data_IF_199787815869
#
_entry.id   IF_199787815869
#
_cell.length_a   1.000
_cell.length_b   1.000
_cell.length_c   1.000
_cell.angle_alpha   90.00
_cell.angle_beta   90.00
_cell.angle_gamma   90.00
#
_symmetry.space_group_name_H-M   'P 1'
#
loop_
_entity.id
_entity.type
_entity.pdbx_description
1 polymer ?
#
# COMPACT_ATOMS: atom_id res chain seq x y z
N UNK A 1 -10.86 12.38 23.22
CA UNK A 1 -11.08 10.83 23.49
C UNK A 1 -11.97 11.42 21.72
N UNK A 2 -12.65 12.50 21.48
CA UNK A 2 -13.60 12.17 20.39
C UNK A 2 -13.22 12.68 19.09
N UNK A 3 -12.01 14.05 19.15
CA UNK A 3 -11.05 14.02 18.20
C UNK A 3 -10.69 13.23 17.27
N UNK A 4 -9.71 12.13 18.21
CA UNK A 4 -8.81 10.54 17.63
C UNK A 4 -9.87 9.84 16.95
N UNK A 5 -10.92 9.51 17.39
CA UNK A 5 -12.25 9.27 16.55
C UNK A 5 -12.36 9.37 15.28
N UNK A 6 -12.55 10.90 15.38
CA UNK A 6 -12.97 11.59 14.13
C UNK A 6 -11.68 11.35 12.87
N UNK A 7 -10.17 11.66 13.57
CA UNK A 7 -8.76 11.52 12.65
C UNK A 7 -8.82 10.13 12.24
N UNK A 8 -9.39 9.29 12.64
CA UNK A 8 -9.39 7.96 12.31
C UNK A 8 -10.28 7.80 11.44
N UNK A 9 -11.22 8.29 11.59
CA UNK A 9 -12.49 8.30 10.49
C UNK A 9 -12.53 8.75 9.37
N UNK A 10 -11.43 10.44 9.49
CA UNK A 10 -10.84 10.37 8.13
C UNK A 10 -10.02 10.20 7.74
N UNK A 11 -8.82 8.79 8.24
CA UNK A 11 -7.65 8.37 7.95
C UNK A 11 -8.19 6.88 7.01
N UNK A 12 -9.47 6.47 7.63
CA UNK A 12 -10.18 5.70 6.76
C UNK A 12 -11.04 6.01 5.58
N UNK A 13 -11.37 6.96 5.13
CA UNK A 13 -12.29 7.84 4.49
C UNK A 13 -11.19 7.91 3.06
N UNK A 14 -9.96 8.57 4.09
CA UNK A 14 -8.70 9.05 2.82
C UNK A 14 -8.50 7.66 2.33
N UNK A 15 -8.21 6.50 3.15
CA UNK A 15 -7.95 5.24 2.08
C UNK A 15 -8.76 4.50 1.94
N UNK A 16 -9.97 4.90 1.71
CA UNK A 16 -11.16 3.87 1.21
C UNK A 16 -11.35 4.88 -0.23
N UNK A 17 -10.75 5.71 -0.78
CA UNK A 17 -10.96 6.16 -2.01
C UNK A 17 -10.32 5.06 -3.08
N UNK A 18 -10.93 4.27 -3.72
CA UNK A 18 -10.80 3.50 -4.72
C UNK A 18 -9.92 3.76 -6.24
N UNK A 19 -8.91 4.34 -5.96
CA UNK A 19 -7.98 4.86 -7.18
C UNK A 19 -8.12 3.82 -8.08
N UNK A 20 -7.62 2.32 -8.32
CA UNK A 20 -7.98 1.69 -9.63
C UNK A 20 -9.51 1.58 -9.88
N UNK A 21 -10.52 1.65 -8.91
CA UNK A 21 -11.82 1.50 -9.73
C UNK A 21 -11.90 2.73 -10.48
N UNK A 22 -11.77 3.98 -9.69
CA UNK A 22 -12.43 4.96 -10.40
C UNK A 22 -11.71 6.02 -11.76
N UNK A 23 -10.21 5.45 -11.29
CA UNK A 23 -9.38 6.09 -12.89
C UNK A 23 -9.88 4.43 -14.01
N UNK A 24 -10.67 3.25 -13.60
CA UNK A 24 -10.72 2.40 -14.37
C UNK A 24 -11.89 3.13 -14.99
N UNK A 25 -13.07 3.33 -14.03
CA UNK A 25 -14.25 3.57 -14.77
C UNK A 25 -14.67 4.68 -15.74
N UNK A 26 -13.57 6.09 -15.19
CA UNK A 26 -13.75 7.04 -15.41
C UNK A 26 -12.81 7.25 -16.43
N UNK A 27 -11.81 6.84 -16.93
CA UNK A 27 -11.10 7.30 -18.43
C UNK A 27 -10.75 6.30 -19.14
N UNK A 28 -11.57 5.01 -18.57
CA UNK A 28 -11.44 3.87 -19.88
C UNK A 28 -12.76 3.16 -19.85
N UNK A 29 -13.94 3.33 -19.19
CA UNK A 29 -14.95 2.63 -19.25
C UNK A 29 -14.95 0.91 -18.46
N UNK A 30 -13.74 0.59 -17.85
CA UNK A 30 -13.47 -0.35 -17.25
C UNK A 30 -13.49 -0.53 -15.79
N UNK A 31 -14.35 -1.61 -15.33
CA UNK A 31 -13.89 -1.93 -13.43
C UNK A 31 -12.78 -2.99 -13.45
N UNK A 32 -11.72 -2.66 -13.53
CA UNK A 32 -10.10 -3.36 -13.19
C UNK A 32 -10.80 -4.27 -12.54
N UNK A 33 -11.62 -4.67 -11.29
CA UNK A 33 -11.70 -5.52 -10.87
C UNK A 33 -12.63 -7.07 -11.54
N UNK A 34 -12.75 -7.07 -12.66
CA UNK A 34 -13.31 -7.95 -13.72
C UNK A 34 -12.36 -8.13 -14.63
N UNK A 35 -11.15 -8.01 -14.71
CA UNK A 35 -10.41 -8.06 -15.70
C UNK A 35 -8.85 -8.59 -14.99
N UNK A 36 -8.06 -9.39 -15.72
CA UNK A 36 -6.61 -9.85 -15.08
C UNK A 36 -6.65 -10.18 -14.23
N UNK A 37 -6.32 -9.74 -12.69
CA UNK A 37 -6.34 -10.72 -11.33
C UNK A 37 -7.32 -10.43 -10.53
N UNK A 38 -8.22 -9.16 -10.76
CA UNK A 38 -9.54 -9.38 -10.13
C UNK A 38 -9.10 -8.27 -8.73
N UNK A 39 -7.79 -7.78 -9.15
CA UNK A 39 -7.64 -7.13 -7.62
C UNK A 39 -7.55 -5.67 -7.98
N UNK A 40 -8.37 -4.62 -6.58
CA UNK A 40 -8.13 -3.81 -7.08
C UNK A 40 -6.65 -2.37 -6.82
N UNK A 41 -5.60 -2.91 -7.72
CA UNK A 41 -4.68 -2.41 -6.78
C UNK A 41 -4.42 -1.80 -8.31
N UNK A 42 -3.20 -1.14 -8.02
CA UNK A 42 -2.08 -0.83 -9.31
C UNK A 42 -1.23 -1.79 -10.12
N UNK A 43 -0.77 -2.83 -9.44
CA UNK A 43 -0.11 -3.80 -10.40
C UNK A 43 -1.36 -4.77 -11.59
N UNK A 44 -2.48 -4.39 -10.87
CA UNK A 44 -3.73 -5.41 -11.71
C UNK A 44 -3.71 -3.54 -12.92
N UNK A 45 -4.01 -3.00 -12.76
CA UNK A 45 -3.98 -1.52 -13.27
C UNK A 45 -3.18 -1.73 -14.23
N UNK A 46 -2.02 -1.52 -14.04
CA UNK A 46 -0.30 -1.55 -14.86
C UNK A 46 -0.82 -3.09 -16.04
N UNK A 47 -1.27 -3.96 -15.77
CA UNK A 47 -1.39 -4.89 -16.51
C UNK A 47 -2.73 -4.95 -17.61
N UNK A 48 -3.75 -4.30 -17.07
CA UNK A 48 -5.10 -4.22 -17.86
C UNK A 48 -5.12 -3.03 -18.92
N UNK A 49 -5.14 -1.74 -18.15
CA UNK A 49 -5.09 -0.37 -18.55
C UNK A 49 -3.92 0.29 -19.13
N UNK A 50 -2.41 -0.10 -18.56
CA UNK A 50 -1.12 0.31 -19.27
C UNK A 50 -0.74 0.81 -17.99
N UNK A 51 0.47 1.38 -18.62
CA UNK A 51 1.84 2.11 -17.59
C UNK A 51 1.13 3.27 -17.30
N UNK A 52 0.71 4.38 -18.06
CA UNK A 52 -0.12 5.47 -17.80
C UNK A 52 -0.94 5.30 -16.27
N UNK A 53 -2.33 4.53 -16.83
CA UNK A 53 -3.33 4.42 -15.66
C UNK A 53 -2.55 4.04 -14.48
N UNK A 54 -1.81 2.39 -14.41
CA UNK A 54 -0.79 1.93 -13.34
C UNK A 54 -0.22 2.64 -12.39
N UNK A 55 0.39 3.72 -13.27
CA UNK A 55 1.74 5.02 -12.31
C UNK A 55 0.83 5.59 -11.98
N UNK A 56 -0.17 6.28 -12.01
CA UNK A 56 -1.56 7.27 -11.76
C UNK A 56 -2.26 6.17 -10.41
N UNK A 57 -2.27 5.50 -10.12
CA UNK A 57 -2.82 4.61 -9.23
C UNK A 57 -2.12 4.18 -8.20
N UNK A 58 -0.81 4.07 -8.58
CA UNK A 58 0.30 3.65 -7.48
C UNK A 58 0.46 5.16 -6.71
N UNK A 59 1.04 6.17 -7.53
CA UNK A 59 0.85 7.80 -7.05
C UNK A 59 -0.37 8.10 -5.80
N UNK A 60 -1.48 7.97 -6.97
CA UNK A 60 -2.69 8.09 -5.55
C UNK A 60 -2.70 6.95 -4.01
N UNK A 61 -2.49 5.92 -4.69
CA UNK A 61 -2.55 4.75 -3.76
C UNK A 61 -1.61 5.34 -2.43
N UNK A 62 -0.14 5.56 -2.68
CA UNK A 62 0.87 6.05 -2.08
C UNK A 62 0.58 7.28 -1.52
N UNK A 63 0.18 8.64 -2.10
CA UNK A 63 -0.32 9.79 -1.52
C UNK A 63 -2.15 9.46 -0.39
N UNK A 64 -2.55 8.41 -0.34
CA UNK A 64 -3.73 8.56 0.40
C UNK A 64 -3.00 7.81 1.78
N UNK A 65 -2.03 7.26 2.04
CA UNK A 65 -1.21 6.46 2.75
C UNK A 65 -0.60 7.53 3.68
N UNK A 66 0.56 8.31 2.81
CA UNK A 66 0.69 9.59 3.36
C UNK A 66 0.34 10.62 4.17
N UNK A 67 -0.92 11.06 3.33
CA UNK A 67 -1.82 12.24 3.93
C UNK A 67 -2.33 11.45 5.20
N UNK A 68 -3.01 10.30 4.92
CA UNK A 68 -3.88 9.95 6.13
C UNK A 68 -3.03 9.69 7.65
N UNK A 69 -1.38 9.12 7.55
CA UNK A 69 -0.42 9.21 8.28
C UNK A 69 -0.05 10.90 8.85
N UNK A 70 -0.02 11.84 8.23
CA UNK A 70 -0.10 13.17 8.22
C UNK A 70 -1.06 13.71 8.74
N UNK A 71 -2.37 13.21 9.14
CA UNK A 71 -3.24 13.90 9.73
C UNK A 71 -2.66 13.97 11.63
N UNK A 72 -1.53 13.10 11.48
CA UNK A 72 -1.13 12.97 12.96
C UNK A 72 -0.65 14.98 13.53
N UNK A 73 -0.37 15.56 12.57
CA UNK A 73 0.69 16.11 12.79
C UNK A 73 -0.60 17.83 12.81
N UNK A 74 -1.58 17.46 12.21
CA UNK A 74 -2.80 18.41 12.12
C UNK A 74 -3.34 18.53 13.55
N UNK A 75 -3.26 17.08 14.10
CA UNK A 75 -3.68 16.69 15.34
C UNK A 75 -3.02 17.17 16.07
N UNK A 76 -1.24 17.16 16.41
CA UNK A 76 -0.63 17.60 17.37
C UNK A 76 -0.91 19.22 17.27
N UNK A 77 -0.74 19.98 16.16
CA UNK A 77 -1.11 21.28 16.11
C UNK A 77 -2.62 22.26 16.65
N UNK A 78 -3.32 20.95 15.90
CA UNK A 78 -5.07 22.24 16.07
C UNK A 78 -5.75 21.31 17.49
N UNK A 79 -5.11 20.32 18.01
CA UNK A 79 -6.07 19.94 19.30
C UNK A 79 -5.28 19.42 20.99
N UNK A 80 -4.09 19.16 20.72
CA UNK A 80 -3.25 18.70 21.33
C UNK A 80 -1.61 19.14 21.21
N UNK A 81 -0.70 20.15 21.29
CA UNK A 81 0.42 20.64 21.04
C UNK A 81 1.30 20.35 21.96
N UNK A 82 0.53 19.79 23.12
CA UNK A 82 1.66 19.34 24.28
C UNK A 82 2.11 17.36 24.13
N UNK A 83 1.81 17.04 22.76
CA UNK A 83 2.37 15.63 22.57
C UNK A 83 3.37 15.83 22.11
N UNK A 84 4.27 14.51 22.52
CA UNK A 84 5.88 14.17 22.53
C UNK A 84 6.02 13.40 21.40
N UNK A 85 6.71 13.71 20.99
CA UNK A 85 7.73 13.09 19.42
C UNK A 85 7.28 11.45 19.45
N UNK A 86 7.02 10.78 20.48
CA UNK A 86 6.72 9.24 20.41
C UNK A 86 5.10 8.98 20.23
N UNK A 87 4.70 10.19 20.89
CA UNK A 87 3.14 9.94 20.87
C UNK A 87 2.61 10.58 19.48
N UNK A 88 3.16 11.18 18.53
CA UNK A 88 2.90 11.85 17.55
C UNK A 88 3.08 10.40 16.18
N UNK A 89 4.35 9.72 16.96
CA UNK A 89 4.40 8.47 16.06
C UNK A 89 3.31 7.64 16.25
N UNK A 90 3.14 7.16 17.39
CA UNK A 90 1.60 6.35 17.32
C UNK A 90 0.96 7.37 16.79
N UNK A 91 0.27 8.40 16.38
CA UNK A 91 -0.86 8.96 15.74
C UNK A 91 -0.56 8.35 14.60
N UNK A 92 0.39 8.65 13.89
CA UNK A 92 0.88 8.78 12.24
C UNK A 92 0.50 6.97 12.23
N UNK A 93 1.12 6.22 12.87
CA UNK A 93 0.53 4.39 12.67
C UNK A 93 -0.64 4.10 13.19
N UNK A 94 -1.40 4.83 13.51
CA UNK A 94 -3.36 4.68 13.88
C UNK A 94 -3.74 5.18 12.69
N UNK A 95 -3.87 6.35 12.66
CA UNK A 95 -4.04 7.05 11.29
C UNK A 95 -4.08 6.20 9.66
N UNK A 96 -2.57 6.26 9.94
CA UNK A 96 -2.05 5.46 8.36
C UNK A 96 -2.18 4.18 8.54
N UNK A 97 -2.82 3.25 9.71
CA UNK A 97 -3.53 1.49 9.99
C UNK A 97 -5.03 1.91 9.27
N UNK A 98 -5.90 3.17 9.59
CA UNK A 98 -6.89 3.57 9.33
C UNK A 98 -6.84 3.89 7.92
N UNK A 99 -6.07 4.35 7.26
CA UNK A 99 -6.42 4.36 5.69
C UNK A 99 -5.66 2.70 4.85
N UNK A 100 -4.96 2.00 5.65
CA UNK A 100 -4.78 0.96 5.04
C UNK A 100 -6.09 -0.40 5.01
N UNK A 101 -6.56 -0.09 6.43
CA UNK A 101 -7.78 -0.67 6.34
C UNK A 101 -8.79 0.02 5.65
N UNK A 102 -8.87 1.23 5.07
CA UNK A 102 -10.11 2.29 3.92
C UNK A 102 -9.60 1.09 2.55
N UNK A 103 -8.44 0.80 2.59
CA UNK A 103 -7.91 0.47 0.98
C UNK A 103 -8.53 -0.85 0.85
N UNK A 104 -8.20 -1.54 1.69
CA UNK A 104 -8.53 -3.10 1.85
C UNK A 104 -9.58 -3.19 1.89
N UNK A 105 -10.91 -2.93 2.56
CA UNK A 105 -12.27 -2.22 2.68
C UNK A 105 -12.98 -1.02 2.62
N UNK A 106 -12.93 -0.60 0.93
CA UNK A 106 -13.20 0.43 0.87
C UNK A 106 -14.87 0.77 0.56
N UNK A 107 -15.20 2.00 1.25
CA UNK A 107 -16.51 2.06 1.50
C UNK A 107 -17.41 2.35 0.51
N UNK A 108 -16.54 3.44 -0.46
CA UNK A 108 -16.61 4.07 -1.51
C UNK A 108 -16.72 2.79 -3.10
N UNK A 109 -16.17 1.69 -2.34
CA UNK A 109 -16.44 0.76 -3.96
C UNK A 109 -16.69 -0.78 -3.27
N UNK A 110 -17.99 -0.41 -2.43
CA UNK A 110 -18.46 -2.25 -1.80
C UNK A 110 -17.33 -2.93 -0.58
N UNK A 111 -16.95 -2.67 -0.19
CA UNK A 111 -15.74 -3.09 0.84
C UNK A 111 -14.63 -3.93 -0.20
N UNK A 112 -14.61 -3.69 -1.83
CA UNK A 112 -13.96 -4.59 -2.45
C UNK A 112 -13.06 -3.97 -2.69
N UNK A 113 -11.68 -3.82 -2.44
CA UNK A 113 -10.50 -3.14 -2.09
C UNK A 113 -9.13 -4.01 -2.84
N UNK A 114 -8.01 -3.15 -2.59
CA UNK A 114 -6.80 -3.73 -3.24
C UNK A 114 -6.27 -4.75 -1.90
N UNK A 115 -4.45 -4.59 -1.83
CA UNK A 115 -3.71 -5.46 -1.13
C UNK A 115 -3.39 -4.71 -0.01
N UNK A 116 -3.17 -3.33 -0.12
CA UNK A 116 -2.72 -2.08 0.86
C UNK A 116 -1.52 -1.79 0.61
N UNK A 117 -0.07 -2.29 -0.13
CA UNK A 117 1.45 -2.15 -0.14
C UNK A 117 1.70 -0.77 -0.70
N UNK A 118 0.84 0.00 -1.38
CA UNK A 118 1.36 1.01 -2.09
C UNK A 118 0.81 2.30 -0.96
N UNK A 119 -0.51 2.34 -0.40
CA UNK A 119 -0.82 2.92 1.34
C UNK A 119 0.07 2.32 2.16
N UNK A 120 0.37 1.82 2.54
CA UNK A 120 1.32 0.95 3.12
C UNK A 120 2.66 2.10 2.95
N UNK A 121 3.15 1.33 1.92
CA UNK A 121 4.42 2.33 1.66
C UNK A 121 4.02 4.27 1.86
N UNK A 122 3.22 4.63 1.38
CA UNK A 122 3.18 6.02 1.64
C UNK A 122 2.82 6.05 3.64
N UNK A 123 2.29 5.33 4.16
CA UNK A 123 2.65 5.49 5.47
C UNK A 123 3.83 5.37 5.96
N UNK A 124 4.70 4.02 5.66
CA UNK A 124 6.22 4.02 5.91
C UNK A 124 7.17 5.41 5.33
N UNK A 125 6.99 5.95 4.55
CA UNK A 125 7.69 7.43 3.70
C UNK A 125 7.40 8.26 5.15
N UNK A 126 5.92 8.33 5.68
CA UNK A 126 5.95 9.29 6.94
C UNK A 126 6.44 9.01 8.17
N UNK A 127 6.83 7.70 8.49
CA UNK A 127 7.01 7.33 9.26
C UNK A 127 9.00 7.65 9.61
N UNK A 128 9.24 6.95 8.51
CA UNK A 128 10.92 6.82 7.98
C UNK A 128 11.21 6.84 6.94
N UNK A 129 11.44 8.23 5.92
CA UNK A 129 11.91 7.57 4.75
C UNK A 129 13.00 6.78 4.53
N UNK A 130 13.82 7.14 5.21
CA UNK A 130 14.99 5.78 5.05
C UNK A 130 14.35 4.21 4.89
N UNK A 131 13.82 4.24 6.13
CA UNK A 131 13.32 2.75 5.95
C UNK A 131 12.12 2.59 4.63
N UNK A 132 11.60 3.70 4.42
CA UNK A 132 10.75 3.63 3.18
C UNK A 132 11.64 3.26 1.50
N UNK A 133 12.99 4.17 1.85
CA UNK A 133 14.29 3.64 0.72
C UNK A 133 14.59 2.37 0.60
N UNK A 134 14.91 1.88 2.07
CA UNK A 134 15.21 0.31 2.09
C UNK A 134 14.19 -0.68 1.79
N UNK A 135 13.18 -0.44 2.37
CA UNK A 135 11.90 -1.32 1.81
C UNK A 135 11.98 -1.53 -0.28
N UNK A 136 12.33 -0.32 -0.72
CA UNK A 136 12.05 -0.02 -2.47
C UNK A 136 13.44 -0.81 -2.64
N UNK A 137 14.46 -1.11 -1.74
CA UNK A 137 15.64 -1.46 -2.37
C UNK A 137 15.62 -3.04 -2.46
N UNK A 138 14.83 -3.41 -1.41
CA UNK A 138 14.67 -4.73 -1.67
C UNK A 138 13.67 -5.17 -2.29
N UNK A 139 12.52 -4.55 -2.26
CA UNK A 139 11.67 -4.81 -3.52
C UNK A 139 12.35 -4.77 -4.62
N UNK A 140 13.41 -4.28 -5.23
CA UNK A 140 13.81 -4.34 -6.59
C UNK A 140 14.77 -5.10 -6.61
N UNK A 141 15.29 -5.47 -5.53
CA UNK A 141 16.91 -6.69 -5.53
C UNK A 141 15.60 -8.23 -5.47
N UNK A 142 14.43 -8.18 -5.60
CA UNK A 142 13.74 -9.18 -5.67
C UNK A 142 12.77 -8.81 -6.90
N UNK A 143 12.23 -8.22 -7.60
CA UNK A 143 11.60 -8.06 -8.61
C UNK A 143 12.28 -8.01 -9.47
N UNK A 144 13.70 -7.03 -9.68
CA UNK A 144 14.10 -7.08 -11.27
C UNK A 144 14.32 -8.21 -11.88
N UNK A 145 15.21 -9.14 -10.62
CA UNK A 145 15.91 -10.38 -11.37
C UNK A 145 14.07 -11.50 -11.82
N UNK A 146 13.38 -11.58 -10.63
CA UNK A 146 11.93 -12.56 -11.00
C UNK A 146 10.88 -11.91 -12.03
N UNK A 147 10.49 -10.48 -11.82
CA UNK A 147 9.73 -10.00 -12.73
C UNK A 147 8.68 -10.51 -12.04
N UNK A 148 8.48 -11.00 -10.90
CA UNK A 148 7.04 -11.14 -9.96
C UNK A 148 7.29 -9.61 -8.77
N UNK A 149 5.79 -9.19 -9.08
CA UNK A 149 5.56 -7.72 -8.24
C UNK A 149 5.20 -8.28 -6.82
N UNK A 150 4.74 -9.30 -7.30
CA UNK A 150 3.68 -10.04 -5.79
C UNK A 150 5.02 -10.51 -4.55
N UNK A 151 5.98 -11.05 -5.17
CA UNK A 151 7.71 -11.83 -4.51
C UNK A 151 7.82 -10.35 -4.15
N UNK A 152 8.44 -9.51 -4.78
CA UNK A 152 9.14 -8.47 -4.10
C UNK A 152 8.37 -7.57 -3.27
N UNK A 153 7.25 -7.41 -3.14
CA UNK A 153 6.46 -6.86 -2.03
C UNK A 153 6.05 -7.73 -1.03
N UNK A 154 5.80 -9.03 -1.02
CA UNK A 154 6.43 -10.24 0.39
C UNK A 154 7.50 -9.63 0.81
N UNK A 155 8.40 -9.49 0.58
CA UNK A 155 10.08 -10.16 0.64
C UNK A 155 10.40 -8.47 1.24
N UNK A 156 9.99 -7.69 0.61
CA UNK A 156 10.18 -6.22 1.48
C UNK A 156 9.45 -5.71 2.84
N UNK A 157 7.60 -6.41 2.38
CA UNK A 157 6.80 -6.29 3.87
C UNK A 157 7.94 -7.34 4.91
N UNK A 158 7.95 -8.02 4.94
CA UNK A 158 8.57 -9.19 5.43
C UNK A 158 10.40 -8.16 5.78
N UNK A 159 10.67 -8.19 5.42
CA UNK A 159 11.74 -7.53 5.81
C UNK A 159 11.47 -5.95 6.46
N UNK A 160 10.23 -5.28 6.92
CA UNK A 160 10.48 -3.97 7.50
C UNK A 160 10.49 -4.20 8.62
N UNK A 161 10.18 -5.42 9.68
CA UNK A 161 10.34 -4.98 11.20
C UNK A 161 11.59 -5.38 11.25
N UNK A 162 12.67 -6.26 10.75
CA UNK A 162 13.85 -6.02 11.19
C UNK A 162 14.88 -5.55 10.76
N UNK A 163 14.43 -4.81 9.15
CA UNK A 163 14.79 -3.26 9.38
C UNK A 163 14.66 -2.15 10.20
N UNK A 164 13.61 -2.00 10.35
CA UNK A 164 13.23 -0.79 11.33
C UNK A 164 14.30 -1.45 12.59
N UNK A 165 14.23 -2.71 13.34
CA UNK A 165 14.93 -2.56 14.62
C UNK A 165 15.82 -2.67 14.30
N UNK A 166 16.98 -3.32 13.32
CA UNK A 166 18.34 -3.57 13.24
C UNK A 166 19.25 -2.01 12.17
N UNK A 167 18.19 -1.70 11.53
CA UNK A 167 19.09 -0.79 10.83
C UNK A 167 18.66 0.72 11.49
N UNK A 168 17.39 0.91 12.18
CA UNK A 168 16.69 2.25 11.76
C UNK A 168 16.84 2.09 13.89
N UNK A 169 16.84 1.54 14.30
CA UNK A 169 16.73 0.92 15.89
C UNK A 169 15.67 1.77 16.39
N UNK A 170 14.22 1.93 15.57
CA UNK A 170 12.90 1.85 16.02
C UNK A 170 12.44 0.40 16.81
N UNK A 171 12.72 1.04 18.04
CA UNK A 171 12.27 0.04 19.46
C UNK A 171 10.86 0.09 19.99
N UNK A 172 10.32 1.61 19.59
CA UNK A 172 8.96 1.71 20.31
C UNK A 172 8.35 0.85 20.11
N UNK A 173 7.42 0.47 21.02
CA UNK A 173 6.52 -0.93 21.29
C UNK A 173 5.39 -0.89 20.05
N UNK A 174 4.76 0.45 20.16
CA UNK A 174 3.67 0.81 18.52
C UNK A 174 4.20 0.35 17.30
N UNK A 175 5.79 0.81 16.89
CA UNK A 175 6.60 0.78 15.98
C UNK A 175 6.42 -1.06 15.86
N UNK A 176 6.83 -1.70 16.96
CA UNK A 176 7.32 -3.36 16.71
C UNK A 176 5.70 -4.14 16.24
N UNK A 177 4.80 -3.44 16.73
CA UNK A 177 3.55 -3.69 17.16
C UNK A 177 2.93 -3.37 15.52
N UNK A 178 3.17 -2.33 14.69
CA UNK A 178 2.77 -1.98 13.71
C UNK A 178 3.26 -3.13 12.37
N UNK A 179 5.23 -2.55 12.70
CA UNK A 179 5.09 -3.15 11.40
C UNK A 179 5.48 -5.03 11.13
N UNK A 180 5.97 -5.71 12.44
CA UNK A 180 5.23 -6.94 12.36
C UNK A 180 3.79 -7.40 11.96
N UNK A 181 2.74 -6.79 12.53
CA UNK A 181 1.26 -6.56 11.87
C UNK A 181 1.57 -6.50 10.48
N UNK A 182 1.89 -5.34 10.18
CA UNK A 182 2.27 -5.28 8.59
C UNK A 182 2.67 -6.26 7.31
N UNK A 183 4.15 -7.00 8.09
CA UNK A 183 4.70 -7.77 7.50
C UNK A 183 3.67 -9.71 7.12
N UNK A 184 2.63 -9.81 8.28
CA UNK A 184 1.66 -10.63 8.58
C UNK A 184 0.29 -10.24 7.70
N UNK A 185 -0.08 -8.89 7.59
CA UNK A 185 -0.75 -8.48 6.87
C UNK A 185 -0.89 -8.42 5.51
N UNK A 186 0.67 -8.00 4.96
CA UNK A 186 1.01 -8.75 3.90
C UNK A 186 1.37 -9.90 3.18
N UNK A 187 1.22 -10.77 3.91
CA UNK A 187 1.92 -12.27 3.82
C UNK A 187 -0.01 -12.87 2.95
N UNK A 188 -0.98 -11.93 4.51
CA UNK A 188 -2.27 -12.63 4.21
C UNK A 188 -2.75 -12.37 2.56
N UNK A 189 -3.06 -10.82 2.64
CA UNK A 189 -3.32 -10.34 1.42
C UNK A 189 -2.81 -11.17 0.32
N UNK A 190 -1.91 -11.76 0.35
CA UNK A 190 -0.77 -12.24 -1.15
C UNK A 190 -1.58 -13.82 -1.04
N UNK A 191 -2.32 -14.34 -0.55
CA UNK A 191 -2.92 -15.43 -0.28
C UNK A 191 -2.47 -16.51 -1.75
N UNK A 192 -3.70 -15.66 -2.59
CA UNK A 192 -3.45 -16.03 -4.35
C UNK A 192 -2.54 -15.77 -4.99
N UNK A 193 -1.51 -15.32 -4.17
CA UNK A 193 -0.39 -15.11 -5.16
C UNK A 193 0.57 -15.95 -4.83
N UNK A 194 1.06 -16.40 -3.68
CA UNK A 194 1.80 -17.62 -3.18
C UNK A 194 1.13 -19.06 -3.09
N UNK A 195 -0.30 -19.11 -3.62
CA UNK A 195 -0.56 -20.30 -4.62
C UNK A 195 -0.70 -20.25 -5.50
N UNK A 196 -0.54 -19.30 -6.50
CA UNK A 196 0.12 -19.36 -8.20
C UNK A 196 1.68 -19.21 -8.30
N UNK A 197 2.34 -18.69 -7.28
CA UNK A 197 4.06 -18.87 -7.07
C UNK A 197 4.17 -20.32 -7.40
N UNK A 198 3.77 -20.98 -6.28
CA UNK A 198 3.34 -22.38 -5.76
C UNK A 198 3.60 -23.35 -7.07
N UNK A 199 2.11 -23.03 -8.19
CA UNK A 199 1.60 -23.22 -9.06
C UNK A 199 2.31 -23.23 -10.34
N UNK A 200 3.27 -22.00 -10.18
CA UNK A 200 4.12 -21.72 -11.80
C UNK A 200 3.40 -20.84 -11.95
N UNK A 201 2.28 -20.29 -11.47
CA UNK A 201 0.99 -19.58 -12.73
C UNK A 201 1.18 -17.97 -12.42
N UNK A 202 1.97 -17.34 -11.41
CA UNK A 202 2.40 -16.25 -11.19
C UNK A 202 3.05 -15.84 -12.33
N UNK A 203 1.82 -14.23 -12.50
CA UNK A 203 2.00 -13.25 -13.16
C UNK A 203 3.49 -12.83 -13.31
N UNK A 204 4.15 -12.98 -14.49
CA UNK A 204 5.45 -11.59 -14.91
C UNK A 204 5.09 -10.49 -15.06
N UNK A 205 6.02 -9.63 -14.57
CA UNK A 205 5.93 -8.38 -14.73
C UNK A 205 7.39 -7.79 -15.84
N UNK A 206 7.26 -8.06 -17.36
CA UNK A 206 8.17 -7.71 -18.11
C UNK A 206 8.98 -6.27 -18.14
N UNK A 207 9.96 -6.26 -17.61
CA UNK A 207 10.66 -4.58 -17.00
C UNK A 207 10.99 -3.88 -18.32
N UNK A 208 12.01 -4.92 -19.08
CA UNK A 208 12.06 -4.65 -20.40
C UNK A 208 11.94 -5.68 -21.67
N UNK A 209 11.11 -4.98 -22.42
CA UNK A 209 10.71 -5.42 -23.77
C UNK A 209 9.47 -4.44 -24.13
N UNK A 210 9.75 -4.58 -25.36
CA UNK A 210 7.80 -3.84 -26.44
C UNK A 210 6.79 -4.69 -25.65
N UNK A 211 6.16 -3.81 -24.93
CA UNK A 211 4.67 -5.06 -24.63
C UNK A 211 4.10 -5.49 -25.61
N UNK A 212 3.48 -7.04 -25.82
CA UNK A 212 3.02 -7.16 -26.94
C UNK A 212 1.24 -6.38 -27.11
N UNK A 213 1.37 -5.62 -27.90
CA UNK A 213 -0.14 -4.87 -27.92
C UNK A 213 -1.68 -5.72 -28.22
N UNK A 214 -1.11 -6.97 -28.53
CA UNK A 214 -2.09 -7.86 -29.46
C UNK A 214 -3.33 -8.41 -28.71
N UNK A 215 -3.10 -8.12 -27.35
CA UNK A 215 -4.25 -9.01 -26.27
C UNK A 215 -4.76 -7.75 -25.83
N UNK A 216 -5.15 -6.64 -25.52
CA UNK A 216 -5.66 -6.06 -24.29
C UNK A 216 -7.33 -5.73 -24.60
N UNK A 217 -8.08 -6.33 -25.71
CA UNK A 217 -9.82 -6.03 -25.58
C UNK A 217 -10.19 -7.18 -26.50
N UNK A 218 -10.27 -8.61 -25.86
CA UNK A 218 -11.01 -10.00 -26.35
C UNK A 218 -11.76 -10.22 -24.81
#
# INVERSE_FOLDING_TARGET
>A
MTYILIFCLLGYIIGSVPSAVWVGKTFFGVDVREHGSGNAGATNVFRVLGKTAGSTVLLLDVLKGLFAARLSYLYANNIDSSLTYTEILDFKIIFGVMAIVGHLFPVFANFRGGKGVATLFGVIITLNPGLALWAVLVFLLVFVPTGYVSLGSMIAGISIPVLAMRVFSMYQTGMVIFTITLAVLVVLTHKKNIQRLIAGTENRMKIFGKGDRKNKLA
#
